data_IF_581660909726
#
_entry.id   IF_581660909726
#
_cell.length_a   1.000
_cell.length_b   1.000
_cell.length_c   1.000
_cell.angle_alpha   90.00
_cell.angle_beta   90.00
_cell.angle_gamma   90.00
#
_symmetry.space_group_name_H-M   'P 1'
#
loop_
_entity.id
_entity.type
_entity.pdbx_description
1 polymer ?
#
# COMPACT_ATOMS: atom_id res chain seq x y z
N UNK A 1 11.81 3.43 24.55
CA UNK A 1 12.80 4.06 24.47
C UNK A 1 14.04 3.90 25.21
N UNK A 2 14.11 3.28 26.61
CA UNK A 2 15.71 2.68 26.33
C UNK A 2 15.79 1.28 25.90
N UNK A 3 15.24 0.40 26.21
CA UNK A 3 15.59 -1.05 25.41
C UNK A 3 15.23 -0.70 23.59
N UNK A 4 14.88 0.29 23.11
CA UNK A 4 15.04 0.63 21.31
C UNK A 4 16.72 1.46 21.79
N UNK A 5 16.97 2.26 22.60
CA UNK A 5 18.21 2.63 22.46
C UNK A 5 19.14 1.67 22.65
N UNK A 6 19.05 0.07 23.50
CA UNK A 6 19.84 -0.60 23.99
C UNK A 6 20.21 -1.58 22.60
N UNK A 7 18.69 -2.04 21.77
CA UNK A 7 18.86 -2.47 20.59
C UNK A 7 19.37 -1.91 19.49
N UNK A 8 19.51 -0.74 19.71
CA UNK A 8 19.99 0.13 18.33
C UNK A 8 21.61 0.37 18.73
N UNK A 9 21.85 -0.12 19.83
CA UNK A 9 23.68 0.22 20.15
C UNK A 9 23.57 1.72 20.69
N UNK A 10 22.67 2.56 20.81
CA UNK A 10 23.39 3.72 21.44
C UNK A 10 22.93 3.95 22.97
N UNK A 11 23.15 5.30 23.36
CA UNK A 11 23.23 5.14 24.67
C UNK A 11 21.80 5.52 24.79
N UNK A 12 21.48 4.96 26.46
CA UNK A 12 20.09 5.53 26.71
C UNK A 12 19.29 6.71 26.46
N UNK A 13 20.19 7.52 26.22
CA UNK A 13 19.58 9.34 26.34
C UNK A 13 19.87 9.52 25.35
N UNK A 14 20.24 8.68 24.24
CA UNK A 14 20.46 9.13 22.79
C UNK A 14 19.03 9.56 21.82
N UNK A 15 17.41 8.88 22.31
CA UNK A 15 16.48 8.88 21.65
C UNK A 15 15.89 9.89 22.14
N UNK A 16 16.21 10.63 23.19
CA UNK A 16 15.73 11.82 23.94
C UNK A 16 15.59 12.63 23.42
N UNK A 17 16.86 13.16 22.86
CA UNK A 17 17.55 14.33 22.28
C UNK A 17 16.81 14.24 20.74
N UNK A 18 16.64 13.35 20.28
CA UNK A 18 15.93 13.46 18.83
C UNK A 18 14.51 13.02 18.77
N UNK A 19 13.43 13.08 20.12
CA UNK A 19 12.48 12.30 19.75
C UNK A 19 12.41 13.25 21.53
N UNK A 20 11.29 13.94 21.44
CA UNK A 20 10.46 14.36 22.68
C UNK A 20 9.68 13.56 23.53
N UNK A 21 8.93 12.35 22.67
CA UNK A 21 8.61 11.44 23.45
C UNK A 21 8.80 9.82 22.88
N UNK A 22 7.96 9.12 23.36
CA UNK A 22 8.25 7.97 22.25
C UNK A 22 7.03 7.61 21.38
N UNK A 23 5.72 8.66 21.16
CA UNK A 23 5.05 8.89 19.94
C UNK A 23 5.70 9.23 19.35
N UNK A 24 6.46 10.63 19.38
CA UNK A 24 7.19 11.30 18.42
C UNK A 24 8.40 10.22 17.89
N UNK A 25 8.81 9.03 18.22
CA UNK A 25 9.29 8.44 17.76
C UNK A 25 8.80 7.54 17.03
N UNK A 26 8.07 7.03 17.39
CA UNK A 26 6.86 6.27 16.86
C UNK A 26 6.43 7.01 15.57
N UNK A 27 6.00 7.96 15.58
CA UNK A 27 5.65 9.04 13.89
C UNK A 27 6.63 8.52 13.18
N UNK A 28 8.12 8.80 13.66
CA UNK A 28 9.35 8.88 12.76
C UNK A 28 9.91 7.17 12.35
N UNK A 29 9.30 6.98 12.86
CA UNK A 29 9.01 5.45 12.39
C UNK A 29 8.14 5.06 11.46
N UNK A 30 7.52 5.43 11.55
CA UNK A 30 6.18 5.26 10.60
C UNK A 30 6.36 6.14 9.51
N UNK A 31 6.84 7.24 9.37
CA UNK A 31 7.45 7.73 8.32
C UNK A 31 8.49 7.29 7.83
N UNK A 32 9.31 6.60 8.15
CA UNK A 32 10.54 5.41 7.69
C UNK A 32 9.57 4.94 7.08
N UNK A 33 8.52 3.77 7.14
CA UNK A 33 7.38 2.90 6.86
C UNK A 33 6.50 3.68 5.54
N UNK A 34 6.64 4.55 5.44
CA UNK A 34 6.01 5.22 4.26
C UNK A 34 6.97 5.47 3.45
N UNK A 35 8.36 5.70 3.33
CA UNK A 35 9.07 6.01 2.38
C UNK A 35 9.54 4.84 1.98
N UNK A 36 9.73 4.09 2.50
CA UNK A 36 10.47 2.34 1.86
C UNK A 36 9.23 1.92 1.20
N UNK A 37 8.00 2.06 1.73
CA UNK A 37 6.98 1.84 0.59
C UNK A 37 6.80 2.80 -0.57
N UNK A 38 7.04 3.81 -0.30
CA UNK A 38 7.46 5.04 -2.01
C UNK A 38 8.21 4.25 -2.93
N UNK A 39 10.00 3.87 -1.94
CA UNK A 39 10.83 3.58 -2.41
C UNK A 39 10.54 2.09 -3.32
N UNK A 40 9.78 1.76 -3.05
CA UNK A 40 9.29 0.26 -3.43
C UNK A 40 8.47 -0.27 -4.40
N UNK A 41 7.82 1.09 -4.30
CA UNK A 41 6.74 1.05 -5.60
C UNK A 41 6.94 1.74 -6.88
N UNK A 42 8.12 3.04 -6.72
CA UNK A 42 8.87 3.78 -7.43
C UNK A 42 9.79 2.71 -8.31
N UNK A 43 10.71 1.84 -7.32
CA UNK A 43 11.45 0.45 -8.42
C UNK A 43 10.82 -0.28 -8.91
N UNK A 44 9.52 -0.75 -8.62
CA UNK A 44 8.40 -1.66 -9.16
C UNK A 44 7.84 -1.13 -10.32
N UNK A 45 7.79 0.42 -10.52
CA UNK A 45 6.55 0.82 -11.62
C UNK A 45 7.85 0.98 -12.97
N UNK A 46 9.15 1.50 -12.40
CA UNK A 46 10.17 1.37 -13.90
C UNK A 46 10.37 0.25 -13.95
N UNK A 47 10.15 -0.64 -13.38
CA UNK A 47 10.71 -2.29 -14.03
C UNK A 47 9.05 -2.65 -15.09
N UNK A 48 8.32 -1.84 -14.71
CA UNK A 48 7.20 -2.13 -15.45
C UNK A 48 6.63 -1.52 -16.82
N UNK A 49 6.02 -1.53 -17.79
CA UNK A 49 5.87 -0.47 -18.89
C UNK A 49 4.64 0.32 -18.35
N UNK A 50 5.26 1.70 -18.47
CA UNK A 50 3.42 2.90 -18.27
C UNK A 50 2.65 2.07 -19.22
N UNK A 51 1.44 2.61 -18.30
CA UNK A 51 -0.13 2.12 -18.44
C UNK A 51 -0.36 0.31 -18.88
N UNK A 52 0.93 -0.39 -18.30
CA UNK A 52 0.48 -1.72 -18.10
C UNK A 52 -0.31 -2.23 -16.76
N UNK A 53 -1.58 -2.98 -17.47
CA UNK A 53 -2.35 -4.01 -16.08
C UNK A 53 -1.17 -4.67 -15.46
N UNK A 54 0.45 -5.34 -15.96
CA UNK A 54 1.60 -5.79 -15.40
C UNK A 54 1.93 -4.80 -14.43
N UNK A 55 2.06 -3.30 -14.53
CA UNK A 55 2.82 -2.57 -13.60
C UNK A 55 1.57 -2.38 -12.60
N UNK A 56 0.38 -2.06 -12.48
CA UNK A 56 -0.36 -2.05 -12.28
C UNK A 56 -0.57 -3.03 -10.63
N UNK A 57 -0.32 -4.72 -11.57
CA UNK A 57 -0.42 -6.07 -10.50
C UNK A 57 0.98 -6.12 -9.78
N UNK A 58 1.75 -5.71 -9.88
CA UNK A 58 3.33 -5.51 -9.49
C UNK A 58 3.24 -4.66 -8.60
N UNK A 59 2.52 -3.29 -8.56
CA UNK A 59 2.29 -2.92 -7.71
C UNK A 59 1.79 -2.91 -6.08
N UNK A 60 0.53 -3.65 -6.79
CA UNK A 60 -0.17 -4.31 -5.60
C UNK A 60 0.21 -5.54 -4.81
N UNK A 61 1.19 -6.46 -5.37
CA UNK A 61 2.20 -7.12 -5.18
C UNK A 61 3.32 -6.94 -4.28
N UNK A 62 3.87 -5.47 -4.50
CA UNK A 62 4.70 -4.75 -3.69
C UNK A 62 4.40 -4.79 -2.48
N UNK A 63 2.93 -3.77 -2.46
CA UNK A 63 2.17 -3.42 -1.57
C UNK A 63 2.20 -4.81 -0.30
N UNK A 64 1.83 -5.80 -1.22
CA UNK A 64 1.43 -6.89 -0.11
C UNK A 64 2.61 -7.46 0.45
N UNK A 65 3.56 -7.63 -0.55
CA UNK A 65 4.95 -7.99 0.39
C UNK A 65 5.01 -7.12 1.21
N UNK A 66 5.06 -5.75 1.08
CA UNK A 66 6.25 -4.81 1.88
C UNK A 66 5.47 -4.79 2.98
N UNK A 67 4.22 -4.57 3.37
CA UNK A 67 3.01 -5.07 4.64
C UNK A 67 3.03 -6.49 5.45
N UNK A 68 3.57 -7.34 4.53
CA UNK A 68 3.74 -8.65 5.12
C UNK A 68 4.90 -8.88 5.79
N UNK A 69 6.01 -8.69 5.43
CA UNK A 69 7.38 -8.87 5.98
C UNK A 69 7.66 -7.97 6.85
N UNK A 70 6.81 -6.27 7.01
CA UNK A 70 6.65 -5.38 8.06
C UNK A 70 5.53 -5.13 8.73
N UNK A 71 5.48 -6.13 9.11
CA UNK A 71 4.26 -6.21 10.19
C UNK A 71 3.88 -5.83 11.01
N UNK A 72 5.26 -5.22 11.66
CA UNK A 72 5.22 -3.79 12.89
C UNK A 72 4.84 -2.67 12.47
N UNK A 73 5.34 -2.70 11.21
CA UNK A 73 5.00 -1.25 10.32
C UNK A 73 3.68 -1.41 9.91
N UNK A 74 2.82 -1.82 9.94
CA UNK A 74 1.67 -2.23 9.64
C UNK A 74 0.51 -1.27 10.29
N UNK A 75 0.74 -1.66 11.81
CA UNK A 75 -0.15 -1.22 12.57
C UNK A 75 0.60 0.55 13.07
N UNK A 76 1.87 0.64 12.87
CA UNK A 76 1.81 1.82 12.88
C UNK A 76 1.26 3.18 11.59
N UNK A 77 1.00 2.33 10.37
CA UNK A 77 0.97 3.10 9.33
C UNK A 77 -0.71 3.43 9.33
N UNK A 78 -1.70 1.80 9.51
CA UNK A 78 -2.77 1.78 9.25
C UNK A 78 -3.57 1.90 10.57
N UNK A 79 -3.09 1.71 11.97
CA UNK A 79 -3.12 1.62 13.36
C UNK A 79 -3.68 2.77 13.54
N UNK A 80 -4.24 2.83 14.81
CA UNK A 80 -4.74 4.67 15.85
C UNK A 80 -3.98 5.21 15.55
N UNK A 81 -2.26 5.09 15.33
CA UNK A 81 -1.19 6.16 15.73
C UNK A 81 -1.41 6.46 13.66
N UNK A 82 -1.83 5.43 13.02
CA UNK A 82 -2.16 6.35 11.00
C UNK A 82 -3.22 6.58 10.97
N UNK A 83 -4.53 6.57 11.75
CA UNK A 83 -5.50 7.41 11.38
C UNK A 83 -5.52 8.76 11.91
N UNK A 84 -4.87 9.03 13.25
CA UNK A 84 -4.97 10.00 13.80
C UNK A 84 -3.51 10.99 12.77
N UNK A 85 -3.09 10.49 12.08
CA UNK A 85 -2.02 10.69 11.06
C UNK A 85 -2.89 11.66 9.97
N UNK A 86 -3.99 10.50 9.47
CA UNK A 86 -4.77 10.75 8.07
C UNK A 86 -5.34 12.42 8.30
N UNK A 87 -6.02 12.38 9.78
CA UNK A 87 -6.74 13.51 10.12
C UNK A 87 -6.19 14.68 10.77
N UNK A 88 -4.62 14.54 10.58
CA UNK A 88 -3.72 15.79 10.92
C UNK A 88 -3.68 16.57 9.79
N UNK A 89 -4.38 17.18 8.59
CA UNK A 89 -4.48 17.79 7.69
C UNK A 89 -3.35 18.19 6.82
N UNK A 90 -2.34 18.54 7.61
CA UNK A 90 -0.83 18.99 7.00
C UNK A 90 0.53 17.96 6.64
N UNK A 91 -0.09 17.00 6.64
CA UNK A 91 1.04 15.80 5.77
C UNK A 91 0.40 15.64 4.54
N UNK A 92 2.08 16.12 3.88
CA UNK A 92 1.75 16.22 2.22
C UNK A 92 1.70 14.63 2.15
N UNK A 93 0.69 13.89 1.69
CA UNK A 93 0.92 12.30 1.28
C UNK A 93 1.28 12.60 -0.29
N UNK A 94 1.89 13.81 -0.76
CA UNK A 94 1.59 14.10 -1.82
C UNK A 94 3.10 13.38 -2.73
N UNK A 95 3.60 12.18 -1.95
CA UNK A 95 4.69 11.54 -2.48
C UNK A 95 4.64 10.13 -2.01
N UNK A 96 3.40 9.47 -1.59
CA UNK A 96 2.69 8.13 -1.22
C UNK A 96 3.30 6.92 -2.82
N UNK A 97 3.32 6.23 -2.23
CA UNK A 97 3.35 4.68 -3.23
C UNK A 97 1.67 4.68 -4.16
N UNK A 98 1.37 5.16 -2.83
CA UNK A 98 -0.43 5.53 -3.68
C UNK A 98 -0.69 6.18 -4.88
N UNK A 99 -0.32 7.67 -4.91
CA UNK A 99 -0.07 8.06 -6.37
C UNK A 99 0.78 7.81 -7.02
N UNK A 100 1.84 6.32 -7.19
CA UNK A 100 2.50 5.78 -8.28
C UNK A 100 1.32 5.03 -8.64
N UNK A 101 0.34 4.53 -8.16
CA UNK A 101 -0.58 3.58 -8.29
C UNK A 101 -1.60 4.54 -9.53
N UNK A 102 -2.51 5.64 -8.59
CA UNK A 102 -2.95 6.46 -9.08
C UNK A 102 -2.03 7.14 -10.53
N UNK A 103 -1.44 7.28 -10.74
CA UNK A 103 -1.05 7.53 -12.13
C UNK A 103 -0.39 6.46 -13.08
N UNK A 104 -0.30 5.03 -12.55
CA UNK A 104 -0.34 3.85 -13.45
C UNK A 104 -1.98 3.72 -13.97
N UNK A 105 -2.53 3.99 -13.17
CA UNK A 105 -4.48 3.63 -13.32
C UNK A 105 -4.89 4.57 -14.17
N UNK A 106 -4.19 6.01 -14.25
CA UNK A 106 -4.54 7.03 -15.34
C UNK A 106 -4.04 6.49 -16.53
N UNK A 107 -2.56 6.27 -16.99
CA UNK A 107 -1.83 6.22 -17.85
C UNK A 107 -2.24 4.62 -18.66
N UNK A 108 -2.87 3.46 -17.78
CA UNK A 108 -3.62 2.30 -18.24
C UNK A 108 -5.40 3.14 -19.01
N UNK A 109 -5.56 3.33 -18.13
CA UNK A 109 -7.26 4.30 -18.95
C UNK A 109 -6.91 4.83 -19.80
N UNK A 110 -6.08 5.61 -20.10
CA UNK A 110 -5.77 6.46 -21.46
C UNK A 110 -5.70 6.14 -22.52
N UNK A 111 -4.58 4.76 -22.28
CA UNK A 111 -4.12 3.87 -23.28
C UNK A 111 -5.51 2.92 -23.56
N UNK A 112 -6.51 2.65 -22.86
CA UNK A 112 -7.56 2.08 -23.28
C UNK A 112 -8.65 2.92 -23.77
N UNK A 113 -8.93 3.99 -23.39
CA UNK A 113 -9.61 5.42 -24.17
C UNK A 113 -11.11 4.61 -22.61
N UNK A 114 -10.77 4.81 -21.87
CA UNK A 114 -11.45 4.55 -20.70
C UNK A 114 -11.30 5.95 -19.68
N UNK A 115 -11.36 7.18 -20.42
CA UNK A 115 -11.38 8.18 -19.71
C UNK A 115 -12.22 8.76 -19.07
N UNK A 116 -13.34 8.04 -19.31
CA UNK A 116 -15.01 8.45 -18.32
C UNK A 116 -14.85 7.65 -16.75
N UNK A 117 -13.54 7.29 -16.47
CA UNK A 117 -13.30 6.60 -15.70
C UNK A 117 -12.93 7.25 -14.79
N UNK A 118 -13.08 7.20 -13.42
CA UNK A 118 -12.32 8.26 -12.04
C UNK A 118 -11.11 7.59 -11.71
N UNK A 119 -9.61 7.84 -11.96
CA UNK A 119 -8.34 7.42 -12.01
C UNK A 119 -8.37 6.93 -10.18
N UNK A 120 -8.43 8.27 -9.42
CA UNK A 120 -8.30 7.73 -8.23
C UNK A 120 -9.33 6.74 -7.56
N UNK A 121 -10.31 7.05 -8.04
CA UNK A 121 -11.71 6.03 -7.53
C UNK A 121 -11.58 4.46 -8.10
N UNK A 122 -10.68 4.16 -8.73
CA UNK A 122 -10.36 2.54 -9.33
C UNK A 122 -8.89 2.43 -8.48
N UNK A 123 -8.11 3.30 -8.37
CA UNK A 123 -6.97 3.48 -7.72
C UNK A 123 -7.07 2.70 -6.04
N UNK A 124 -8.59 3.73 -5.72
CA UNK A 124 -8.75 3.22 -4.18
C UNK A 124 -9.49 1.68 -3.84
N UNK A 125 -10.17 1.54 -4.88
CA UNK A 125 -10.99 0.06 -5.38
C UNK A 125 -9.65 -0.60 -5.53
N UNK A 126 -8.45 -0.96 -6.34
CA UNK A 126 -7.51 -1.21 -6.65
C UNK A 126 -6.49 -2.06 -5.05
N UNK A 127 -6.34 -0.50 -4.24
CA UNK A 127 -5.85 -0.64 -3.38
C UNK A 127 -6.46 -1.57 -1.79
N UNK A 128 -7.73 -0.80 -1.98
CA UNK A 128 -8.39 -1.83 -1.07
C UNK A 128 -8.77 -3.32 -1.10
N UNK A 129 -8.73 -3.61 -2.48
CA UNK A 129 -8.18 -5.07 -2.79
C UNK A 129 -6.93 -5.78 -2.28
N UNK A 130 -6.04 -4.78 -2.31
CA UNK A 130 -4.79 -5.71 -1.76
C UNK A 130 -4.36 -5.20 -0.20
N UNK A 131 -4.85 -4.35 0.44
CA UNK A 131 -5.19 -4.20 1.82
C UNK A 131 -5.62 -5.25 2.37
N UNK A 132 -6.80 -5.83 2.28
CA UNK A 132 -7.74 -6.68 2.46
C UNK A 132 -6.90 -7.90 1.99
N UNK A 133 -6.81 -7.89 0.91
CA UNK A 133 -5.60 -9.26 1.04
C UNK A 133 -4.43 -9.57 1.82
N UNK A 134 -3.22 -8.37 1.99
CA UNK A 134 -2.95 -8.32 2.75
C UNK A 134 -2.98 -8.59 4.35
N UNK A 135 -3.77 -8.12 4.63
CA UNK A 135 -4.91 -8.10 6.27
C UNK A 135 -5.30 -9.80 6.98
N UNK A 136 -6.04 -10.27 5.90
CA UNK A 136 -6.42 -11.71 5.59
C UNK A 136 -4.81 -12.28 5.58
N UNK A 137 -3.91 -12.32 4.62
CA UNK A 137 -2.79 -13.22 4.61
C UNK A 137 -2.29 -13.00 6.04
N UNK A 138 -2.02 -11.77 6.57
CA UNK A 138 -0.95 -11.98 7.83
C UNK A 138 -1.65 -12.31 8.94
N UNK A 139 -2.47 -12.88 9.09
CA UNK A 139 -3.52 -13.75 9.90
C UNK A 139 -3.99 -14.73 9.55
N UNK A 140 -3.31 -15.52 8.12
CA UNK A 140 -3.65 -16.88 7.90
C UNK A 140 -4.98 -17.07 7.70
N UNK A 141 -6.19 -16.00 7.34
CA UNK A 141 -7.46 -16.35 7.22
C UNK A 141 -7.55 -16.54 5.99
N UNK A 142 -6.97 -16.16 4.82
CA UNK A 142 -6.97 -16.77 3.48
C UNK A 142 -7.11 -18.57 3.60
N UNK A 143 -5.80 -18.81 4.14
CA UNK A 143 -5.79 -20.27 3.91
C UNK A 143 -6.98 -20.85 5.22
N UNK A 144 -7.67 -20.62 5.79
CA UNK A 144 -8.53 -21.47 6.24
C UNK A 144 -10.03 -21.63 5.52
N UNK A 145 -10.12 -20.81 4.38
CA UNK A 145 -11.07 -20.94 3.15
C UNK A 145 -10.54 -21.54 2.00
N UNK A 146 -8.75 -21.39 1.57
CA UNK A 146 -8.43 -21.98 0.34
C UNK A 146 -6.83 -22.59 0.96
N UNK A 147 -6.78 -23.56 1.07
CA UNK A 147 -5.86 -23.59 1.81
C UNK A 147 -4.10 -24.01 1.08
N UNK A 148 -4.83 -24.14 -0.49
CA UNK A 148 -3.10 -23.89 -1.41
C UNK A 148 -2.52 -23.03 -2.05
N UNK A 149 -3.38 -21.38 -1.66
CA UNK A 149 -3.77 -20.71 -2.28
C UNK A 149 -2.77 -19.63 -1.96
N UNK A 150 -1.99 -19.02 -2.88
CA UNK A 150 -0.75 -17.99 -2.95
C UNK A 150 -1.77 -17.07 -3.05
N UNK A 151 -1.18 -15.42 -2.36
CA UNK A 151 -1.89 -14.02 -1.97
C UNK A 151 -2.22 -13.43 -3.12
N UNK A 152 -0.68 -13.66 -3.77
CA UNK A 152 -0.44 -12.79 -4.89
C UNK A 152 -1.07 -13.17 -6.27
N UNK A 153 -1.63 -15.10 -6.17
CA UNK A 153 -2.54 -15.22 -7.03
C UNK A 153 -3.87 -14.63 -7.13
N UNK A 154 -4.34 -14.35 -6.07
CA UNK A 154 -5.33 -14.21 -5.84
C UNK A 154 -5.41 -12.69 -6.12
N UNK A 155 -4.86 -11.55 -5.67
CA UNK A 155 -4.26 -10.36 -6.22
C UNK A 155 -4.51 -10.40 -7.84
N UNK A 156 -3.90 -11.16 -8.12
CA UNK A 156 -3.67 -11.02 -9.90
C UNK A 156 -5.09 -11.38 -10.56
N UNK A 157 -5.85 -12.61 -10.36
CA UNK A 157 -6.88 -12.96 -10.44
C UNK A 157 -8.06 -11.68 -10.30
N UNK A 158 -7.53 -11.36 -9.28
CA UNK A 158 -9.09 -10.37 -8.68
C UNK A 158 -8.42 -9.18 -9.63
N UNK A 159 -7.76 -8.45 -9.73
CA UNK A 159 -7.22 -7.42 -10.35
C UNK A 159 -7.52 -7.37 -12.15
N UNK A 160 -7.18 -8.58 -12.61
CA UNK A 160 -7.56 -9.25 -14.09
C UNK A 160 -9.19 -9.17 -14.00
N UNK A 161 -9.96 -9.93 -13.07
CA UNK A 161 -11.49 -10.08 -13.48
C UNK A 161 -11.75 -8.38 -13.16
N UNK A 162 -11.26 -7.39 -12.54
CA UNK A 162 -11.27 -6.21 -12.02
C UNK A 162 -11.13 -5.09 -13.35
N UNK A 163 -10.06 -5.21 -14.19
CA UNK A 163 -9.96 -4.80 -15.60
C UNK A 163 -11.09 -5.11 -16.19
N UNK A 164 -10.86 -6.31 -16.74
CA UNK A 164 -12.25 -7.43 -17.68
C UNK A 164 -13.62 -6.34 -16.95
N UNK A 165 -14.11 -6.23 -15.93
CA UNK A 165 -14.93 -5.52 -15.53
C UNK A 165 -15.47 -4.17 -16.75
N UNK A 166 -14.23 -3.41 -16.41
CA UNK A 166 -14.00 -2.21 -17.12
C UNK A 166 -14.10 -1.96 -18.28
N UNK A 167 -13.42 -2.98 -18.77
CA UNK A 167 -13.82 -3.38 -20.51
C UNK A 167 -15.03 -3.66 -20.80
N UNK A 168 -16.13 -4.49 -19.99
CA UNK A 168 -17.27 -4.35 -20.28
C UNK A 168 -18.55 -3.49 -19.29
N UNK A 169 -18.42 -2.94 -19.37
CA UNK A 169 -19.73 -1.92 -18.48
C UNK A 169 -20.95 -2.92 -18.63
N UNK A 170 -20.82 -3.17 -17.44
CA UNK A 170 -22.61 -4.36 -17.60
C UNK A 170 -23.62 -2.90 -18.06
N UNK A 171 -24.40 -3.18 -18.77
CA UNK A 171 -25.47 -2.68 -19.54
C UNK A 171 -26.37 -1.93 -18.47
N UNK A 172 -26.09 -0.67 -18.03
CA UNK A 172 -26.38 -0.04 -17.08
C UNK A 172 -27.99 0.77 -17.73
N UNK A 173 -28.93 -0.69 -17.00
CA UNK A 173 -30.37 -0.60 -16.86
C UNK A 173 -30.79 0.32 -15.63
N UNK A 174 -31.11 1.48 -16.00
CA UNK A 174 -31.70 2.65 -15.21
C UNK A 174 -32.78 1.87 -14.62
#
# INVERSE_FOLDING_TARGET
>A
MIDAARRAGVSSAAPYRHFKDKDALLEAVSELAFLGLTIATRDTALEHPAGSEQRIIALGKTYVSYVTEHRAFYDLMWGDMGLRRFEAADHPIKTSGFLILVESVELWCESLGLGDYNALELSVKLWAMAHGLACLSMNHQVEQFLPQVHVFSLLESSTLTFFEGLRHPATRTD
#
